data_IF_337174733683
#
_entry.id   IF_337174733683
#
_cell.length_a   1.000
_cell.length_b   1.000
_cell.length_c   1.000
_cell.angle_alpha   90.00
_cell.angle_beta   90.00
_cell.angle_gamma   90.00
#
_symmetry.space_group_name_H-M   'P 1'
#
loop_
_entity.id
_entity.type
_entity.pdbx_description
1 polymer ?
#
# COMPACT_ATOMS: atom_id res chain seq x y z
N UNK A 1 1.21 -23.72 -2.55
CA UNK A 1 2.62 -22.64 -2.37
C UNK A 1 3.00 -23.55 -1.74
N UNK A 2 4.56 -23.91 -1.81
CA UNK A 2 5.25 -24.73 -0.47
C UNK A 2 5.31 -23.69 0.57
N UNK A 3 5.74 -24.30 1.99
CA UNK A 3 6.00 -23.68 3.12
C UNK A 3 7.16 -22.35 3.09
N UNK A 4 8.40 -22.57 2.42
CA UNK A 4 9.16 -22.18 2.23
C UNK A 4 9.06 -20.55 1.39
N UNK A 5 7.79 -20.52 0.34
CA UNK A 5 7.56 -19.58 -0.25
C UNK A 5 6.72 -19.06 1.09
N UNK A 6 5.81 -19.45 1.38
CA UNK A 6 4.78 -18.99 2.50
C UNK A 6 5.55 -18.33 3.47
N UNK A 7 6.96 -18.74 4.05
CA UNK A 7 7.85 -18.55 4.69
C UNK A 7 8.26 -17.02 4.33
N UNK A 8 8.81 -17.08 3.12
CA UNK A 8 9.83 -15.70 2.52
C UNK A 8 8.66 -14.65 2.10
N UNK A 9 7.27 -14.90 1.98
CA UNK A 9 6.41 -13.85 1.72
C UNK A 9 6.39 -13.21 2.75
N UNK A 10 6.04 -14.14 4.05
CA UNK A 10 5.80 -13.75 5.16
C UNK A 10 6.58 -12.49 5.85
N UNK A 11 7.95 -13.05 5.83
CA UNK A 11 9.10 -12.36 6.63
C UNK A 11 9.27 -10.84 5.63
N UNK A 12 9.13 -10.87 4.37
CA UNK A 12 9.36 -9.98 3.42
C UNK A 12 8.38 -9.08 3.84
N UNK A 13 6.55 -9.21 3.94
CA UNK A 13 6.08 -8.61 4.12
C UNK A 13 5.85 -7.87 5.26
N UNK A 14 5.88 -8.57 6.56
CA UNK A 14 6.50 -8.07 7.64
C UNK A 14 7.44 -6.92 7.88
N UNK A 15 8.18 -7.52 7.15
CA UNK A 15 9.62 -6.04 7.19
C UNK A 15 9.25 -4.93 6.31
N UNK A 16 8.61 -5.04 5.34
CA UNK A 16 7.95 -4.04 4.39
C UNK A 16 7.11 -3.41 5.76
N UNK A 17 6.46 -3.98 6.12
CA UNK A 17 5.15 -3.04 6.75
C UNK A 17 5.79 -2.08 8.08
N UNK A 18 6.55 -2.83 8.62
CA UNK A 18 7.64 -1.85 9.48
C UNK A 18 8.12 -1.13 9.06
N UNK A 19 8.88 -0.96 8.28
CA UNK A 19 9.61 -0.15 7.29
C UNK A 19 8.39 1.16 7.21
N UNK A 20 7.12 0.95 6.48
CA UNK A 20 5.85 2.18 6.20
C UNK A 20 5.38 2.60 7.04
N UNK A 21 5.94 1.72 8.54
CA UNK A 21 4.90 2.36 9.64
C UNK A 21 5.92 3.66 10.19
N UNK A 22 7.45 2.83 10.16
CA UNK A 22 8.07 3.64 10.67
C UNK A 22 8.28 4.82 9.84
N UNK A 23 8.17 4.92 8.46
CA UNK A 23 8.34 6.15 7.41
C UNK A 23 7.81 7.42 7.70
N UNK A 24 6.56 6.38 8.24
CA UNK A 24 4.84 7.27 8.86
C UNK A 24 5.09 7.93 9.48
N UNK A 25 5.53 7.31 10.90
CA UNK A 25 5.34 7.98 11.91
C UNK A 25 6.14 8.92 12.34
N UNK A 26 7.60 8.95 11.43
CA UNK A 26 8.73 10.30 11.06
C UNK A 26 8.37 10.72 10.52
N UNK A 27 7.42 10.86 9.83
CA UNK A 27 6.21 11.57 8.91
C UNK A 27 5.65 12.76 9.47
N UNK A 28 5.27 12.30 10.26
CA UNK A 28 3.69 12.37 10.84
C UNK A 28 4.51 13.68 12.32
N UNK A 29 5.62 12.78 13.15
CA UNK A 29 6.33 13.84 13.82
C UNK A 29 6.88 15.21 13.15
N UNK A 30 7.72 15.05 12.15
CA UNK A 30 8.13 16.27 11.29
C UNK A 30 7.56 17.45 10.91
N UNK A 31 5.86 16.61 10.41
CA UNK A 31 5.09 18.47 10.20
C UNK A 31 4.55 18.58 11.98
N UNK A 32 4.78 17.72 12.59
CA UNK A 32 3.71 18.46 13.91
C UNK A 32 5.22 19.52 14.40
N UNK A 33 6.46 18.99 14.37
CA UNK A 33 7.81 19.94 14.74
C UNK A 33 6.97 21.35 13.84
N UNK A 34 7.19 21.49 12.72
CA UNK A 34 6.89 22.46 11.64
C UNK A 34 5.59 23.34 12.24
N UNK A 35 4.57 22.43 12.79
CA UNK A 35 3.73 22.91 13.37
C UNK A 35 3.77 24.02 14.24
N UNK A 36 5.03 23.70 15.28
CA UNK A 36 5.17 24.64 16.47
C UNK A 36 6.63 26.02 15.87
N UNK A 37 6.76 25.81 14.64
CA UNK A 37 7.82 27.37 14.10
C UNK A 37 7.07 28.09 13.76
N UNK A 38 6.89 28.95 14.71
CA UNK A 38 5.93 30.58 14.18
C UNK A 38 6.41 31.30 12.95
N UNK A 39 6.29 30.53 12.28
CA UNK A 39 6.72 31.96 10.91
C UNK A 39 5.15 32.32 10.44
N UNK A 40 5.20 33.93 10.47
CA UNK A 40 3.58 34.30 10.53
C UNK A 40 3.15 34.93 9.36
N UNK A 41 4.31 34.69 7.93
CA UNK A 41 4.02 35.26 6.81
C UNK A 41 2.44 34.34 6.21
N UNK A 42 1.62 34.85 5.82
CA UNK A 42 -0.14 34.60 4.46
C UNK A 42 0.83 33.61 3.83
N UNK A 43 1.84 33.98 2.66
CA UNK A 43 2.01 33.21 1.74
C UNK A 43 2.94 32.11 2.37
N UNK A 44 3.27 31.97 3.32
CA UNK A 44 4.01 30.90 4.30
C UNK A 44 3.10 30.30 4.64
N UNK A 45 1.91 30.62 5.09
CA UNK A 45 0.76 29.67 5.48
C UNK A 45 0.07 28.93 4.83
N UNK A 46 0.19 29.15 3.56
CA UNK A 46 -1.14 28.63 2.25
C UNK A 46 0.33 27.57 1.92
N UNK A 47 1.32 28.04 1.83
CA UNK A 47 2.39 27.10 1.27
C UNK A 47 2.14 26.06 2.47
N UNK A 48 3.04 26.33 3.66
CA UNK A 48 2.35 25.07 4.49
C UNK A 48 1.14 24.17 4.61
N UNK A 49 0.11 24.60 4.36
CA UNK A 49 -1.35 23.81 4.32
C UNK A 49 -1.19 23.18 2.82
N UNK A 50 -0.74 23.64 1.71
CA UNK A 50 -0.83 22.75 0.86
C UNK A 50 0.68 21.41 0.79
N UNK A 51 1.43 21.66 1.17
CA UNK A 51 2.61 20.54 1.86
C UNK A 51 1.62 20.01 3.31
N UNK A 52 1.05 20.25 4.00
CA UNK A 52 0.16 19.59 4.93
C UNK A 52 -0.66 18.62 4.41
N UNK A 53 -1.69 19.08 3.34
CA UNK A 53 -2.27 18.34 2.01
C UNK A 53 -1.70 17.30 1.40
N UNK A 54 -0.35 17.64 0.82
CA UNK A 54 0.15 16.58 0.09
C UNK A 54 0.50 15.01 1.04
N UNK A 55 1.66 15.47 2.30
CA UNK A 55 1.68 14.80 3.57
C UNK A 55 0.73 14.18 3.83
N UNK A 56 -0.89 14.35 3.96
CA UNK A 56 -1.81 13.60 4.17
C UNK A 56 -2.22 12.96 3.67
N UNK A 57 -2.31 12.95 2.21
CA UNK A 57 -2.01 12.38 1.14
C UNK A 57 -1.40 10.99 0.88
N UNK A 58 -0.02 11.44 1.39
CA UNK A 58 0.77 10.25 1.43
C UNK A 58 0.44 9.41 2.58
N UNK A 59 0.12 9.95 3.46
CA UNK A 59 -0.22 9.24 5.29
C UNK A 59 -1.09 8.03 4.75
N UNK A 60 -2.01 8.59 4.30
CA UNK A 60 -3.14 7.93 3.71
C UNK A 60 -3.27 6.70 3.25
N UNK A 61 -2.24 7.16 1.64
CA UNK A 61 -1.79 5.85 0.92
C UNK A 61 -0.77 4.71 1.71
N UNK A 62 -0.09 5.49 2.44
CA UNK A 62 0.44 4.64 3.48
C UNK A 62 0.48 3.51 4.41
N UNK A 63 -1.22 3.81 5.53
CA UNK A 63 -2.53 3.35 5.80
C UNK A 63 -3.31 2.23 4.97
N UNK A 64 -3.72 2.60 4.05
CA UNK A 64 -3.89 1.92 2.99
C UNK A 64 -3.13 0.59 2.32
N UNK A 65 -1.88 0.72 2.14
CA UNK A 65 -0.39 -0.36 2.09
C UNK A 65 -0.54 -1.12 3.15
N UNK A 66 -0.60 -0.68 4.29
CA UNK A 66 -0.44 -1.21 5.43
C UNK A 66 -1.79 -2.22 5.73
N UNK A 67 -2.59 -1.79 5.67
CA UNK A 67 -4.09 -2.72 5.58
C UNK A 67 -3.83 -3.20 4.28
N UNK A 68 -3.39 -3.59 3.29
CA UNK A 68 -3.84 -4.28 2.01
C UNK A 68 -2.39 -5.61 2.61
N UNK A 69 -1.53 -5.08 3.09
CA UNK A 69 -0.09 -6.20 3.38
C UNK A 69 -0.21 -6.71 4.78
N UNK A 70 -1.89 -6.33 5.55
CA UNK A 70 -2.33 -7.23 6.78
C UNK A 70 -3.52 -8.18 6.11
N UNK A 71 -3.75 -7.64 5.20
CA UNK A 71 -4.92 -8.87 4.83
C UNK A 71 -3.95 -9.86 3.88
N UNK A 72 -3.13 -9.54 3.23
CA UNK A 72 -2.50 -10.77 2.59
C UNK A 72 -1.86 -11.32 3.40
N UNK A 73 -1.43 -11.08 4.94
CA UNK A 73 -0.60 -11.92 5.78
C UNK A 73 -1.65 -12.80 6.12
N UNK A 74 -2.82 -12.31 6.20
CA UNK A 74 -3.75 -13.02 6.78
C UNK A 74 -4.66 -13.73 6.41
N UNK A 75 -4.40 -14.24 4.50
CA UNK A 75 -4.58 -14.40 3.61
C UNK A 75 -3.13 -16.11 3.62
N UNK A 76 -2.04 -15.55 3.91
CA UNK A 76 -0.99 -16.38 3.98
C UNK A 76 -1.18 -17.51 5.29
N UNK A 77 -1.63 -16.82 6.51
CA UNK A 77 -2.05 -17.84 7.36
C UNK A 77 -2.99 -19.05 6.71
N UNK A 78 -4.35 -18.25 6.25
CA UNK A 78 -5.40 -19.06 5.96
C UNK A 78 -5.34 -20.18 4.79
N UNK A 79 -3.72 -20.03 3.98
CA UNK A 79 -3.95 -20.76 2.86
C UNK A 79 -3.86 -20.23 1.92
N UNK A 80 -4.78 -19.10 1.80
CA UNK A 80 -5.37 -18.25 0.48
C UNK A 80 -4.08 -17.69 -0.63
N UNK A 81 -3.41 -17.34 -0.07
CA UNK A 81 -2.44 -16.49 -0.50
C UNK A 81 -1.93 -17.61 -1.81
N UNK A 82 -1.56 -16.52 -2.65
CA UNK A 82 -1.47 -17.03 -4.31
C UNK A 82 -1.90 -17.10 -5.10
N UNK A 83 -3.49 -17.33 -4.50
CA UNK A 83 -4.33 -17.40 -5.80
C UNK A 83 -5.71 -16.19 -5.84
N UNK A 84 -5.87 -16.03 -7.49
CA UNK A 84 -6.62 -14.66 -7.56
C UNK A 84 -7.90 -15.31 -7.17
N UNK A 85 -8.54 -13.68 -6.51
CA UNK A 85 -9.65 -13.77 -5.92
C UNK A 85 -11.09 -13.49 -7.24
N UNK A 86 -10.55 -13.48 -8.41
CA UNK A 86 -11.92 -13.87 -8.93
C UNK A 86 -11.86 -14.52 -9.76
N UNK A 87 -10.82 -15.46 -9.86
CA UNK A 87 -10.69 -16.45 -10.92
C UNK A 87 -10.16 -17.93 -10.40
N UNK A 88 -9.59 -17.92 -8.84
CA UNK A 88 -9.45 -19.09 -8.11
C UNK A 88 -8.04 -19.53 -8.91
N UNK A 89 -7.31 -19.12 -9.75
CA UNK A 89 -6.35 -20.14 -10.36
C UNK A 89 -5.01 -19.47 -9.70
N UNK A 90 -3.74 -19.65 -9.46
CA UNK A 90 -2.52 -19.18 -8.90
C UNK A 90 -2.32 -18.01 -10.01
N UNK A 91 -1.94 -17.11 -8.90
CA UNK A 91 -1.20 -16.00 -10.05
C UNK A 91 0.10 -15.71 -10.11
N UNK A 92 0.75 -17.09 -9.65
CA UNK A 92 2.02 -16.95 -10.42
C UNK A 92 3.29 -16.51 -9.18
N UNK A 93 4.54 -16.74 -9.04
CA UNK A 93 5.93 -17.00 -7.97
C UNK A 93 6.31 -15.42 -8.92
N UNK A 94 6.63 -15.53 -10.39
CA UNK A 94 7.23 -14.47 -10.90
C UNK A 94 6.80 -12.61 -10.43
N UNK A 95 4.95 -12.88 -10.41
CA UNK A 95 4.27 -12.06 -10.36
C UNK A 95 4.18 -11.57 -8.69
N UNK A 96 3.78 -12.84 -7.78
CA UNK A 96 4.19 -12.54 -6.66
C UNK A 96 5.56 -11.75 -6.11
N UNK A 97 6.53 -12.02 -7.25
CA UNK A 97 8.25 -11.69 -6.27
C UNK A 97 7.59 -9.94 -6.68
N UNK A 98 7.56 -9.59 -7.67
CA UNK A 98 7.18 -8.55 -8.22
C UNK A 98 6.47 -7.41 -7.65
N UNK A 99 5.00 -8.49 -7.29
CA UNK A 99 4.37 -7.50 -6.89
C UNK A 99 3.47 -8.68 -5.45
N UNK A 100 4.31 -8.66 -4.01
CA UNK A 100 4.07 -9.41 -3.03
C UNK A 100 2.41 -9.38 -2.57
N UNK A 101 1.78 -8.32 -2.70
CA UNK A 101 0.67 -7.84 -2.07
C UNK A 101 -0.40 -8.20 -2.92
N UNK A 102 -0.05 -8.85 -4.07
CA UNK A 102 -1.38 -8.54 -5.25
C UNK A 102 -2.33 -9.87 -5.07
N UNK A 103 -3.35 -10.04 -5.54
CA UNK A 103 -4.54 -10.36 -4.97
C UNK A 103 -4.57 -10.80 -6.32
N UNK A 104 -4.64 -10.33 -7.45
CA UNK A 104 -5.33 -10.83 -8.55
C UNK A 104 -4.19 -11.21 -9.50
N UNK A 105 -4.99 -12.61 -10.53
CA UNK A 105 -4.32 -12.56 -11.72
C UNK A 105 -3.72 -10.96 -12.41
N UNK A 106 -2.74 -11.12 -13.74
CA UNK A 106 -2.59 -10.15 -14.73
C UNK A 106 -3.99 -10.32 -15.69
N UNK A 107 -4.23 -11.29 -15.61
CA UNK A 107 -5.50 -10.82 -16.72
C UNK A 107 -6.96 -10.41 -16.39
N UNK A 108 -7.35 -10.80 -14.80
CA UNK A 108 -8.01 -10.49 -13.95
C UNK A 108 -8.13 -8.52 -13.72
N UNK A 109 -6.64 -8.58 -13.39
CA UNK A 109 -5.85 -7.24 -12.79
C UNK A 109 -6.40 -6.27 -14.70
N UNK A 110 -6.14 -7.02 -15.25
CA UNK A 110 -6.24 -5.92 -16.91
C UNK A 110 -7.27 -5.73 -16.90
N UNK A 111 -8.57 -6.97 -16.53
CA UNK A 111 -10.03 -6.69 -16.88
C UNK A 111 -10.56 -5.21 -16.07
N UNK A 112 -9.84 -5.79 -15.02
CA UNK A 112 -10.80 -4.47 -14.23
C UNK A 112 -10.28 -3.05 -14.18
N UNK A 113 -8.83 -2.96 -15.38
CA UNK A 113 -8.64 -1.90 -15.56
C UNK A 113 -9.57 -1.04 -16.51
N UNK A 114 -9.86 -2.44 -17.68
CA UNK A 114 -10.66 -2.09 -19.02
C UNK A 114 -12.17 -1.53 -18.36
N UNK A 115 -12.30 -2.00 -17.51
CA UNK A 115 -13.93 -1.73 -16.91
C UNK A 115 -13.94 -0.52 -16.00
N UNK A 116 -12.68 -0.16 -15.30
CA UNK A 116 -12.27 1.24 -14.77
C UNK A 116 -12.47 2.14 -15.65
N UNK A 117 -11.87 2.26 -17.01
CA UNK A 117 -11.92 3.06 -18.27
C UNK A 117 -13.37 3.28 -18.41
N UNK A 118 -13.86 2.36 -18.94
CA UNK A 118 -15.39 2.60 -19.54
C UNK A 118 -16.29 3.11 -18.57
N UNK A 119 -16.00 3.23 -16.83
CA UNK A 119 -16.76 3.88 -16.14
C UNK A 119 -16.24 5.38 -15.99
N UNK A 120 -15.28 5.45 -16.21
CA UNK A 120 -14.42 7.38 -16.51
C UNK A 120 -14.78 7.60 -18.17
N UNK A 121 -14.87 6.99 -18.72
CA UNK A 121 -14.92 8.04 -20.03
C UNK A 121 -16.70 7.71 -20.28
N UNK A 122 -17.67 7.11 -19.51
CA UNK A 122 -18.82 7.58 -19.53
C UNK A 122 -19.25 8.56 -18.38
#
# INVERSE_FOLDING_TARGET
>A
MCAKHKKYFNERLVSWRKEIIKSNTESVILNNMDDNSASADIVDQASSQTEKSVELRASNRRRKLVNKIDQVLKKIKDGSYGFCEETGEPIGLKRLIARPIATLSIEAQERHEKEEKIFIDN
#
